data_IF_128657692276
#
_entry.id   IF_128657692276
#
_cell.length_a   1.000
_cell.length_b   1.000
_cell.length_c   1.000
_cell.angle_alpha   90.00
_cell.angle_beta   90.00
_cell.angle_gamma   90.00
#
_symmetry.space_group_name_H-M   'P 1'
#
loop_
_entity.id
_entity.type
_entity.pdbx_description
1 polymer ?
#
# COMPACT_ATOMS: atom_id res chain seq x y z
N UNK A 1 -12.78 -3.12 -12.90
CA UNK A 1 -11.49 -2.94 -11.90
C UNK A 1 -11.53 -2.08 -11.07
N UNK A 2 -11.02 -2.13 -9.98
CA UNK A 2 -11.49 -1.20 -8.91
C UNK A 2 -10.03 -0.07 -9.22
N UNK A 3 -10.28 0.90 -9.35
CA UNK A 3 -9.59 2.20 -9.06
C UNK A 3 -7.80 1.82 -8.26
N UNK A 4 -8.31 1.33 -7.44
CA UNK A 4 -7.41 0.61 -6.08
C UNK A 4 -6.93 -1.01 -6.19
N UNK A 5 -6.95 -1.32 -7.41
CA UNK A 5 -6.42 -2.48 -8.14
C UNK A 5 -5.06 -2.33 -8.61
N UNK A 6 -5.28 -0.43 -8.94
CA UNK A 6 -3.98 -0.22 -9.70
C UNK A 6 -2.52 0.37 -8.46
N UNK A 7 -2.77 -0.15 -7.51
CA UNK A 7 -2.01 -0.02 -6.35
C UNK A 7 -0.71 -1.20 -6.47
N UNK A 8 -1.46 -2.26 -6.31
CA UNK A 8 -0.98 -3.65 -6.72
C UNK A 8 -0.53 -3.56 -7.88
N UNK A 9 -0.35 -3.35 -9.05
CA UNK A 9 -0.19 -2.95 -10.30
C UNK A 9 1.24 -2.39 -9.70
N UNK A 10 1.12 -0.93 -9.00
CA UNK A 10 2.06 -0.27 -8.91
C UNK A 10 3.51 -0.74 -8.14
N UNK A 11 3.06 -1.87 -7.32
CA UNK A 11 3.96 -2.80 -7.09
C UNK A 11 4.60 -3.75 -7.59
N UNK A 12 3.97 -3.99 -8.36
CA UNK A 12 4.99 -4.88 -9.73
C UNK A 12 5.79 -3.94 -10.68
N UNK A 13 5.10 -2.86 -11.54
CA UNK A 13 6.10 -2.28 -11.48
C UNK A 13 7.25 -1.84 -11.13
N UNK A 14 7.53 -1.56 -9.86
CA UNK A 14 8.21 -1.54 -8.92
C UNK A 14 9.13 -2.47 -8.41
N UNK A 15 8.70 -3.62 -8.49
CA UNK A 15 9.51 -5.30 -8.56
C UNK A 15 8.60 -6.56 -9.34
N UNK A 16 8.77 -7.11 -10.03
CA UNK A 16 8.23 -8.37 -10.52
C UNK A 16 7.33 -8.98 -9.09
N UNK A 17 6.34 -9.13 -9.36
CA UNK A 17 5.76 -9.85 -8.76
C UNK A 17 5.22 -9.70 -7.77
N UNK A 18 5.93 -8.36 -6.68
CA UNK A 18 6.00 -7.94 -5.52
C UNK A 18 4.36 -7.58 -5.21
N UNK A 19 3.26 -6.85 -5.98
CA UNK A 19 2.02 -6.74 -5.32
C UNK A 19 1.00 -8.05 -6.07
N UNK A 20 1.64 -9.10 -6.31
CA UNK A 20 0.85 -10.11 -6.73
C UNK A 20 0.76 -10.97 -5.74
N UNK A 21 2.05 -11.38 -4.92
CA UNK A 21 2.21 -12.05 -3.94
C UNK A 21 1.82 -10.93 -3.03
N UNK A 22 2.07 -9.93 -2.52
CA UNK A 22 1.20 -8.86 -1.30
C UNK A 22 -0.33 -9.38 -1.38
N UNK A 23 -0.61 -9.07 -2.26
CA UNK A 23 -2.19 -9.15 -3.23
C UNK A 23 -2.45 -10.59 -2.37
N UNK A 24 -2.00 -11.75 -2.52
CA UNK A 24 -2.34 -13.02 -2.20
C UNK A 24 -2.69 -13.49 -0.85
N UNK A 25 -1.21 -12.85 -0.11
CA UNK A 25 -0.81 -13.39 1.36
C UNK A 25 -1.95 -12.25 2.25
N UNK A 26 -2.31 -10.87 1.42
CA UNK A 26 -3.34 -10.13 2.34
C UNK A 26 -4.48 -10.81 1.92
N UNK A 27 -5.19 -11.09 0.99
CA UNK A 27 -6.31 -11.82 0.48
C UNK A 27 -6.79 -12.80 0.98
N UNK A 28 -5.58 -13.83 1.49
CA UNK A 28 -5.64 -15.00 2.39
C UNK A 28 -6.23 -14.76 3.78
N UNK A 29 -5.13 -13.32 4.24
CA UNK A 29 -5.22 -13.26 5.54
C UNK A 29 -6.83 -12.47 6.22
N UNK A 30 -7.23 -11.49 5.32
CA UNK A 30 -8.43 -10.71 5.18
C UNK A 30 -9.64 -11.49 4.53
N UNK A 31 -9.34 -12.56 4.40
CA UNK A 31 -10.57 -13.21 3.80
C UNK A 31 -11.68 -12.64 2.44
N UNK A 32 -10.94 -10.85 2.53
CA UNK A 32 -11.73 -10.31 1.66
C UNK A 32 -10.96 -9.73 0.62
N UNK A 33 -11.27 -8.64 -0.78
CA UNK A 33 -10.44 -8.12 -1.52
C UNK A 33 -9.44 -7.02 -0.82
N UNK A 34 -8.25 -7.44 -1.05
CA UNK A 34 -7.34 -6.77 0.27
C UNK A 34 -7.29 -4.97 -0.79
N UNK A 35 -7.74 -4.70 -2.05
CA UNK A 35 -8.16 -3.40 -2.63
C UNK A 35 -9.14 -2.93 -2.16
N UNK A 36 -10.43 -3.20 -1.49
CA UNK A 36 -11.29 -2.92 -0.88
C UNK A 36 -10.72 -2.40 0.14
N UNK A 37 -10.60 -3.51 1.86
CA UNK A 37 -9.64 -3.46 2.58
C UNK A 37 -8.86 -2.03 2.57
N UNK A 38 -7.83 -1.99 1.87
CA UNK A 38 -6.55 -1.11 1.53
C UNK A 38 -7.25 0.38 1.89
N UNK A 39 -8.38 0.51 1.02
CA UNK A 39 -9.41 1.94 0.90
C UNK A 39 -10.27 2.14 2.51
N UNK A 40 -11.21 1.00 2.76
CA UNK A 40 -11.98 1.23 3.51
C UNK A 40 -11.48 1.26 4.99
N UNK A 41 -10.61 0.18 5.64
CA UNK A 41 -9.86 -0.20 6.78
C UNK A 41 -8.52 -0.14 6.22
N UNK A 42 -7.68 1.05 6.22
CA UNK A 42 -6.43 0.68 6.09
C UNK A 42 -5.49 0.28 7.22
N UNK A 43 -6.31 0.81 8.87
CA UNK A 43 -5.44 -0.46 9.44
C UNK A 43 -5.80 -1.81 9.83
N UNK A 44 -6.66 -2.57 8.91
CA UNK A 44 -6.69 -3.71 9.04
C UNK A 44 -5.43 -3.85 8.08
N UNK A 45 -5.41 -3.58 7.10
CA UNK A 45 -3.58 -4.02 6.27
C UNK A 45 -2.97 -4.15 7.15
N UNK A 46 -2.42 -2.48 7.72
CA UNK A 46 -1.75 -2.39 8.72
C UNK A 46 -1.25 -3.73 9.63
N UNK A 47 -2.49 -3.82 10.43
CA UNK A 47 -2.10 -4.75 11.36
C UNK A 47 -1.82 -6.16 10.55
N UNK A 48 -2.14 -6.74 9.34
CA UNK A 48 -2.29 -8.10 8.41
C UNK A 48 -0.77 -7.76 8.62
N UNK A 49 0.11 -6.75 7.74
CA UNK A 49 1.53 -6.66 7.52
C UNK A 49 2.54 -6.79 8.68
N UNK A 50 1.96 -6.12 9.83
CA UNK A 50 2.46 -6.77 11.15
C UNK A 50 2.40 -7.82 11.45
N UNK A 51 1.57 -8.70 10.90
CA UNK A 51 1.38 -10.09 11.54
C UNK A 51 2.22 -11.16 10.89
N UNK A 52 2.49 -10.24 9.26
CA UNK A 52 3.34 -10.93 8.68
C UNK A 52 4.69 -10.52 8.76
N UNK A 53 5.23 -9.90 9.90
CA UNK A 53 6.74 -9.12 10.39
C UNK A 53 6.61 -9.84 11.96
N UNK A 54 6.07 -10.85 12.05
CA UNK A 54 6.33 -11.48 13.63
C UNK A 54 5.24 -10.34 14.44
N UNK A 55 4.56 -9.97 14.25
CA UNK A 55 3.80 -8.49 15.10
C UNK A 55 5.07 -7.27 15.38
N UNK A 56 6.06 -7.19 14.76
CA UNK A 56 7.01 -6.06 15.25
C UNK A 56 6.89 -5.28 14.17
N UNK A 57 6.82 -3.85 15.21
CA UNK A 57 5.88 -2.73 14.60
C UNK A 57 7.06 -2.05 13.69
N UNK A 58 8.53 -1.86 14.26
CA UNK A 58 9.27 -1.35 13.59
C UNK A 58 9.75 -2.02 11.84
N UNK A 59 9.70 -2.92 12.07
CA UNK A 59 9.80 -4.15 10.59
C UNK A 59 9.26 -3.61 9.79
N UNK A 60 7.61 -3.19 10.13
CA UNK A 60 6.30 -3.41 9.40
C UNK A 60 6.79 -1.69 9.02
N UNK A 61 6.79 -0.59 9.81
CA UNK A 61 6.98 0.61 9.20
C UNK A 61 8.29 0.65 8.64
N UNK A 62 9.21 -0.13 8.67
CA UNK A 62 10.47 -0.24 7.69
C UNK A 62 10.44 -0.75 6.61
N UNK A 63 9.36 -1.91 6.95
CA UNK A 63 8.75 -2.73 5.32
C UNK A 63 7.78 -1.68 4.11
N UNK A 64 7.25 -0.75 4.86
CA UNK A 64 5.89 0.12 3.98
C UNK A 64 7.00 1.18 3.57
N UNK A 65 7.62 1.86 4.40
CA UNK A 65 8.74 2.72 4.07
C UNK A 65 9.46 2.26 2.95
N UNK A 66 10.13 1.10 2.84
CA UNK A 66 10.89 0.80 1.71
C UNK A 66 10.01 0.51 0.85
N UNK A 67 8.69 0.25 0.62
CA UNK A 67 7.42 0.39 -0.66
C UNK A 67 7.28 1.45 -1.16
N UNK A 68 6.97 2.39 -0.52
CA UNK A 68 6.91 3.78 -0.67
C UNK A 68 8.29 4.87 -1.24
N UNK A 69 9.07 4.46 -0.90
CA UNK A 69 10.32 5.14 -1.27
C UNK A 69 10.41 4.41 -2.82
N UNK A 70 10.47 2.73 -2.96
CA UNK A 70 10.86 2.60 -4.42
C UNK A 70 9.76 3.13 -5.33
N UNK A 71 8.48 3.05 -4.53
CA UNK A 71 7.52 3.77 -5.60
C UNK A 71 7.75 5.39 -6.31
N UNK A 72 8.26 6.03 -5.08
CA UNK A 72 8.53 7.49 -5.07
C UNK A 72 9.47 7.44 -6.22
N UNK A 73 10.94 6.44 -6.22
CA UNK A 73 12.06 6.63 -7.43
C UNK A 73 11.17 5.86 -8.63
N UNK A 74 10.53 5.35 -8.56
CA UNK A 74 9.74 4.58 -9.88
C UNK A 74 9.07 5.51 -10.29
N UNK A 75 8.21 6.33 -9.96
CA UNK A 75 6.82 6.68 -10.42
C UNK A 75 7.34 8.30 -10.47
N UNK A 76 8.63 9.01 -9.43
CA UNK A 76 8.87 10.16 -9.77
C UNK A 76 7.87 11.10 -8.95
N UNK A 77 7.50 10.74 -7.84
CA UNK A 77 6.14 11.22 -7.08
C UNK A 77 7.27 11.65 -5.01
N UNK A 78 6.69 12.19 -4.78
CA UNK A 78 7.09 13.08 -3.27
C UNK A 78 5.75 12.37 -2.07
N UNK A 79 5.76 11.06 -1.72
CA UNK A 79 5.00 11.21 -0.72
C UNK A 79 5.78 11.00 0.87
N UNK A 80 4.60 11.79 1.64
CA UNK A 80 5.10 11.75 3.13
C UNK A 80 5.09 10.28 4.02
N UNK A 81 6.15 9.97 3.90
CA UNK A 81 6.34 8.64 4.24
C UNK A 81 5.68 8.49 6.16
N UNK A 82 5.75 9.26 6.74
CA UNK A 82 5.28 9.61 7.87
C UNK A 82 3.88 9.64 8.13
N UNK A 83 3.31 10.14 7.08
CA UNK A 83 1.97 10.83 6.93
C UNK A 83 1.32 9.47 5.81
N UNK A 84 2.00 9.01 5.15
CA UNK A 84 1.38 7.61 4.99
C UNK A 84 1.14 6.50 5.75
N UNK A 85 2.22 6.25 6.88
CA UNK A 85 1.93 5.38 7.20
C UNK A 85 1.33 5.81 9.16
N UNK A 86 1.44 7.02 9.14
CA UNK A 86 0.13 7.29 9.99
C UNK A 86 -1.42 7.10 10.11
N UNK A 87 -1.61 7.41 8.75
CA UNK A 87 -3.25 7.30 8.14
C UNK A 87 -3.15 5.84 8.11
N UNK A 88 -2.40 5.34 7.70
CA UNK A 88 -2.81 3.22 7.94
C UNK A 88 -2.77 3.23 9.42
N UNK A 89 -1.80 3.47 10.45
CA UNK A 89 -2.15 3.65 11.55
C UNK A 89 -3.41 3.92 12.28
N UNK A 90 -4.01 5.28 12.10
CA UNK A 90 -5.18 5.93 12.49
C UNK A 90 -6.78 5.59 11.94
N UNK A 91 -5.95 4.51 10.84
CA UNK A 91 -7.16 3.92 10.12
C UNK A 91 -8.45 5.14 9.46
N UNK A 92 -7.00 6.72 9.12
CA UNK A 92 -7.76 7.62 8.26
C UNK A 92 -8.58 7.45 6.78
N UNK A 93 -9.16 6.65 6.53
CA UNK A 93 -9.64 5.90 5.28
C UNK A 93 -9.83 7.11 3.69
N UNK A 94 -10.27 7.98 4.49
CA UNK A 94 -10.65 9.12 3.69
C UNK A 94 -9.13 9.89 3.05
N UNK A 95 -8.21 10.13 3.72
CA UNK A 95 -6.79 10.56 3.92
C UNK A 95 -6.04 9.93 3.25
N UNK A 96 -5.96 8.14 3.73
CA UNK A 96 -5.49 7.31 2.65
C UNK A 96 -5.88 7.34 1.07
N UNK A 97 -7.27 7.34 0.86
CA UNK A 97 -7.71 7.57 -0.47
C UNK A 97 -7.32 8.22 -1.28
N UNK A 98 -6.85 9.88 -0.37
CA UNK A 98 -6.32 11.09 -1.25
C UNK A 98 -4.44 10.81 -1.50
N UNK A 99 -3.85 9.65 -0.99
CA UNK A 99 -2.65 9.42 -1.09
C UNK A 99 -2.57 8.72 -2.14
N UNK A 100 -3.54 7.52 -1.91
CA UNK A 100 -3.75 6.27 -3.19
C UNK A 100 -3.67 6.98 -4.70
N UNK A 101 -5.09 8.15 -4.42
CA UNK A 101 -5.06 8.61 -5.57
C UNK A 101 -4.35 9.39 -6.78
N UNK A 102 -3.57 10.00 -5.64
CA UNK A 102 -2.00 10.98 -5.96
C UNK A 102 -1.04 9.95 -6.48
N UNK A 103 -0.78 8.79 -6.07
CA UNK A 103 0.16 8.29 -6.64
C UNK A 103 -0.47 7.32 -7.97
N UNK A 104 -1.84 6.57 -8.24
CA UNK A 104 -2.72 6.20 -9.32
C UNK A 104 -2.75 7.03 -10.50
N UNK A 105 -2.88 8.85 -10.10
CA UNK A 105 -2.71 9.22 -11.33
C UNK A 105 -1.36 9.97 -11.62
N UNK A 106 -0.24 9.56 -10.90
CA UNK A 106 1.23 9.21 -11.93
C UNK A 106 1.10 8.25 -12.50
N UNK A 107 1.11 7.36 -12.19
CA UNK A 107 0.91 6.40 -12.72
C UNK A 107 0.39 6.17 -14.46
N UNK A 108 -0.74 6.51 -14.09
CA UNK A 108 -1.32 7.13 -15.56
C UNK A 108 -1.03 7.66 -16.47
N UNK A 109 0.23 8.90 -16.30
CA UNK A 109 0.91 9.29 -16.85
C UNK A 109 2.55 8.47 -17.36
N UNK A 110 2.53 7.59 -16.91
CA UNK A 110 3.75 7.03 -17.74
C UNK A 110 3.31 5.66 -18.30
N UNK A 111 1.91 5.63 -18.27
CA UNK A 111 1.72 4.45 -19.16
C UNK A 111 0.99 5.08 -20.71
#
# INVERSE_FOLDING_TARGET
>A
MSHYSLFFKLLNYVAPNLGSVLYFHLKRLLGRDPTEILVKEPRKVYEVLKTLNAGDERTTDFFIESIVRAIERECGITISITEFIYVMKSNDSERFREILDRMVKHMEKLA
#
